data_IF_519047924197
#
_entry.id   IF_519047924197
#
_cell.length_a   1.000
_cell.length_b   1.000
_cell.length_c   1.000
_cell.angle_alpha   90.00
_cell.angle_beta   90.00
_cell.angle_gamma   90.00
#
_symmetry.space_group_name_H-M   'P 1'
#
loop_
_entity.id
_entity.type
_entity.pdbx_description
1 polymer ?
#
# COMPACT_ATOMS: atom_id res chain seq x y z
N UNK A 1 -2.00 -7.38 5.87
CA UNK A 1 -1.63 -7.08 4.90
C UNK A 1 -0.93 -7.53 3.40
N UNK A 2 -1.25 -9.05 3.06
CA UNK A 2 -1.56 -9.35 1.58
C UNK A 2 -2.43 -8.64 1.08
N UNK A 3 -3.73 -8.67 1.59
CA UNK A 3 -4.94 -7.81 0.89
C UNK A 3 -4.64 -6.62 0.48
N UNK A 4 -4.05 -5.89 1.31
CA UNK A 4 -3.99 -4.47 1.27
C UNK A 4 -2.93 -4.18 0.21
N UNK A 5 -1.89 -4.56 -0.07
CA UNK A 5 -0.61 -5.21 -0.83
C UNK A 5 -1.31 -4.95 -2.73
N UNK A 6 -2.68 -6.09 -2.36
CA UNK A 6 -3.36 -6.52 -3.74
C UNK A 6 -3.62 -5.63 -4.35
N UNK A 7 -4.47 -4.76 -3.27
CA UNK A 7 -5.38 -3.71 -4.11
C UNK A 7 -4.73 -2.44 -4.27
N UNK A 8 -3.79 -2.24 -3.48
CA UNK A 8 -2.54 -0.94 -3.78
C UNK A 8 -1.91 -1.12 -5.22
N UNK A 9 -1.21 -2.69 -5.26
CA UNK A 9 -0.36 -2.87 -6.46
C UNK A 9 -1.92 -2.45 -7.56
N UNK A 10 -2.97 -2.99 -7.61
CA UNK A 10 -3.69 -3.13 -8.51
C UNK A 10 -4.44 -1.52 -9.46
N UNK A 11 -4.40 -0.82 -7.89
CA UNK A 11 -4.75 0.86 -8.10
C UNK A 11 -3.64 1.33 -8.82
N UNK A 12 -2.15 1.20 -8.41
CA UNK A 12 -1.20 1.62 -9.25
C UNK A 12 -1.03 0.92 -10.49
N UNK A 13 -1.11 -0.17 -10.68
CA UNK A 13 -1.38 -0.74 -12.32
C UNK A 13 -2.36 -0.01 -13.05
N UNK A 14 -3.34 0.28 -12.45
CA UNK A 14 -4.59 0.90 -13.38
C UNK A 14 -4.55 2.60 -13.69
N UNK A 15 -3.48 3.19 -12.53
CA UNK A 15 -3.00 4.69 -12.64
C UNK A 15 -2.33 4.82 -13.92
N UNK A 16 -1.06 4.12 -13.70
CA UNK A 16 0.30 4.40 -14.59
C UNK A 16 0.44 2.86 -15.06
N UNK A 17 0.14 2.10 -15.65
CA UNK A 17 0.13 0.81 -16.34
C UNK A 17 1.36 0.69 -17.08
N UNK A 18 2.64 -0.14 -17.07
CA UNK A 18 3.81 -0.29 -17.33
C UNK A 18 3.78 -0.60 -18.62
N UNK A 19 3.90 0.35 -19.23
CA UNK A 19 3.84 0.03 -20.79
C UNK A 19 5.43 0.65 -21.22
N UNK A 20 6.19 -0.11 -21.45
CA UNK A 20 7.50 0.35 -22.25
C UNK A 20 7.05 1.19 -22.97
N UNK A 21 7.94 1.81 -23.55
CA UNK A 21 8.10 3.05 -25.09
C UNK A 21 7.44 2.66 -26.38
N UNK A 22 7.49 0.65 -26.57
CA UNK A 22 7.18 -0.21 -27.68
C UNK A 22 5.97 -0.21 -27.56
N UNK A 23 5.18 -0.38 -26.41
CA UNK A 23 3.80 -0.32 -25.98
C UNK A 23 3.26 -1.68 -25.95
N UNK A 24 4.55 -2.50 -25.38
CA UNK A 24 4.48 -3.94 -24.11
C UNK A 24 3.94 -3.58 -22.80
N UNK A 25 3.23 -4.26 -21.88
CA UNK A 25 3.44 -4.57 -21.04
C UNK A 25 4.10 -5.13 -20.27
N UNK A 26 4.94 -4.79 -19.30
CA UNK A 26 6.17 -5.43 -18.57
C UNK A 26 5.43 -5.42 -16.81
N UNK A 27 6.15 -6.42 -16.19
CA UNK A 27 5.68 -6.46 -14.63
C UNK A 27 6.00 -5.10 -14.06
N UNK A 28 5.52 -4.40 -13.49
CA UNK A 28 5.79 -3.01 -13.13
C UNK A 28 6.40 -3.17 -11.22
N UNK A 29 7.98 -3.54 -11.28
CA UNK A 29 8.60 -3.61 -10.67
C UNK A 29 9.04 -2.51 -9.61
N UNK A 30 8.54 -1.28 -10.09
CA UNK A 30 8.44 0.15 -9.47
C UNK A 30 7.58 -0.05 -8.81
N UNK A 31 6.11 -0.34 -9.29
CA UNK A 31 4.67 -0.29 -8.89
C UNK A 31 4.38 -1.79 -7.56
N UNK A 32 5.12 -2.39 -7.41
CA UNK A 32 5.09 -3.10 -6.82
C UNK A 32 5.92 -2.77 -5.62
N UNK A 33 7.00 -2.04 -5.94
CA UNK A 33 7.78 -1.26 -4.43
C UNK A 33 7.56 0.13 -3.49
N UNK A 34 6.57 0.87 -4.82
CA UNK A 34 5.88 1.74 -4.47
C UNK A 34 4.52 0.91 -3.56
N UNK A 35 3.53 -0.02 -3.63
CA UNK A 35 2.83 -0.30 -3.24
C UNK A 35 3.18 -1.21 -1.99
N UNK A 36 4.31 -2.13 -2.04
CA UNK A 36 5.41 -2.57 -0.16
C UNK A 36 5.56 -1.28 0.71
N UNK A 37 5.71 0.36 -0.26
CA UNK A 37 6.12 1.41 0.66
C UNK A 37 5.08 1.63 1.26
N UNK A 38 3.90 1.92 0.38
CA UNK A 38 3.01 2.76 0.99
C UNK A 38 2.02 1.90 2.23
N UNK A 39 2.02 0.32 2.15
CA UNK A 39 1.34 -0.22 3.12
C UNK A 39 2.17 -0.33 4.24
N UNK A 40 3.47 -0.37 4.48
CA UNK A 40 4.19 0.00 5.61
C UNK A 40 3.87 1.17 6.41
N UNK A 41 3.92 2.34 5.64
CA UNK A 41 3.35 3.54 5.99
C UNK A 41 1.79 3.32 6.70
N UNK A 42 0.92 3.14 5.77
CA UNK A 42 -0.20 2.78 5.91
C UNK A 42 -0.62 1.63 7.66
N UNK A 43 0.16 0.64 7.60
CA UNK A 43 0.40 -0.40 8.49
C UNK A 43 0.81 0.29 10.08
N UNK A 44 1.96 1.14 10.11
CA UNK A 44 2.51 2.21 10.92
C UNK A 44 1.30 2.56 11.72
N UNK A 45 0.44 3.64 10.41
CA UNK A 45 -0.29 4.86 11.55
C UNK A 45 -1.44 3.74 11.57
N UNK A 46 -1.41 2.79 11.29
CA UNK A 46 -2.85 2.00 11.63
C UNK A 46 -2.71 1.58 12.99
N UNK A 47 -1.43 0.95 13.42
CA UNK A 47 -1.15 0.17 14.33
C UNK A 47 -0.99 1.70 15.80
N UNK A 48 -0.31 2.46 15.26
CA UNK A 48 -0.25 4.13 16.03
C UNK A 48 -1.65 4.54 16.57
N UNK A 49 -2.50 4.52 15.86
CA UNK A 49 -3.71 4.67 15.77
C UNK A 49 -4.83 4.04 16.80
N UNK A 50 -4.88 2.50 16.64
CA UNK A 50 -5.01 1.45 17.81
C UNK A 50 -4.80 1.20 18.68
N UNK A 51 -3.43 1.82 19.20
CA UNK A 51 -2.64 1.71 20.73
C UNK A 51 -3.31 3.04 20.77
N UNK A 52 -3.46 4.05 20.76
CA UNK A 52 -3.94 5.15 21.10
C UNK A 52 -5.38 5.15 21.00
N UNK A 53 -6.67 4.46 20.49
CA UNK A 53 -7.85 4.19 21.02
C UNK A 53 -7.77 3.43 22.17
N UNK A 54 -6.87 2.06 22.09
CA UNK A 54 -6.87 1.40 23.35
C UNK A 54 -6.22 2.16 24.38
N UNK A 55 -5.14 2.78 24.42
CA UNK A 55 -4.99 3.66 25.73
C UNK A 55 -6.32 4.42 26.38
N UNK A 56 -7.27 5.41 25.57
CA UNK A 56 -8.08 6.12 25.47
C UNK A 56 -8.89 5.63 26.42
N UNK A 57 -9.00 4.31 26.09
CA UNK A 57 -10.58 3.36 26.56
C UNK A 57 -10.12 2.89 27.65
N UNK A 58 -8.77 2.35 27.84
CA UNK A 58 -8.58 2.30 29.16
C UNK A 58 -8.49 3.37 30.27
N UNK A 59 -8.28 4.05 30.31
CA UNK A 59 -7.98 5.51 30.79
C UNK A 59 -9.40 5.97 31.54
N UNK A 60 -10.56 5.48 30.77
CA UNK A 60 -11.72 5.52 30.80
C UNK A 60 -12.73 4.62 31.61
#
# INVERSE_FOLDING_TARGET
MAFSSVAVYNIADYMDPPITPDGHRYMPIENVVKALFLSIIIGAITFISAIRIQRKRQKK
#
